data_IF_082132429456
#
_entry.id   IF_082132429456
#
_cell.length_a   1.000
_cell.length_b   1.000
_cell.length_c   1.000
_cell.angle_alpha   90.00
_cell.angle_beta   90.00
_cell.angle_gamma   90.00
#
_symmetry.space_group_name_H-M   'P 1'
#
loop_
_entity.id
_entity.type
_entity.pdbx_description
1 polymer ?
#
# COMPACT_ATOMS: atom_id res chain seq x y z
N UNK A 1 -2.37 15.63 -15.82
CA UNK A 1 -3.33 15.25 -14.46
C UNK A 1 -2.17 14.35 -13.64
N UNK A 2 -2.32 15.03 -12.28
CA UNK A 2 -0.96 14.86 -11.15
C UNK A 2 -2.01 13.81 -10.11
N UNK A 3 -1.28 12.54 -10.02
CA UNK A 3 -1.50 11.85 -8.95
C UNK A 3 -0.80 10.90 -8.18
N UNK A 4 -0.56 11.18 -6.58
CA UNK A 4 0.17 10.72 -5.48
C UNK A 4 -0.56 8.59 -5.17
N UNK A 5 0.73 8.18 -5.29
CA UNK A 5 0.38 6.05 -5.00
C UNK A 5 1.43 5.91 -3.99
N UNK A 6 0.79 5.14 -3.16
CA UNK A 6 1.37 4.59 -2.33
C UNK A 6 1.30 3.06 -2.60
N UNK A 7 2.40 2.09 -3.06
CA UNK A 7 2.67 1.15 -3.81
C UNK A 7 3.23 -0.18 -2.98
N UNK A 8 2.64 -1.13 -2.73
CA UNK A 8 3.52 -2.51 -2.58
C UNK A 8 3.22 -3.65 -3.24
N UNK A 9 4.27 -4.15 -3.59
CA UNK A 9 3.85 -5.01 -4.93
C UNK A 9 5.02 -6.51 -4.24
N UNK A 10 3.65 -7.48 -4.70
CA UNK A 10 4.59 -8.71 -3.93
C UNK A 10 3.81 -9.86 -5.26
N UNK A 11 4.88 -11.03 -4.90
CA UNK A 11 4.35 -12.34 -6.11
C UNK A 11 3.44 -12.69 -5.24
N UNK A 12 2.35 -13.65 -6.30
CA UNK A 12 0.84 -13.99 -6.03
C UNK A 12 0.59 -14.49 -4.83
N UNK A 13 1.38 -15.84 -4.34
CA UNK A 13 2.07 -16.84 -3.41
C UNK A 13 1.64 -15.75 -2.01
N UNK A 14 1.86 -14.55 -1.83
CA UNK A 14 2.36 -13.84 -0.86
C UNK A 14 0.82 -12.49 -0.57
N UNK A 15 0.13 -12.83 -2.15
CA UNK A 15 -1.19 -12.36 -1.50
C UNK A 15 -1.95 -12.22 -0.48
N UNK A 16 -1.95 -13.07 0.46
CA UNK A 16 -2.47 -13.07 1.70
C UNK A 16 -1.96 -12.09 2.64
N UNK A 17 -0.21 -11.56 2.12
CA UNK A 17 0.20 -10.50 3.21
C UNK A 17 -0.22 -9.00 2.96
N UNK A 18 -0.80 -8.94 1.27
CA UNK A 18 -0.98 -8.19 0.86
C UNK A 18 -1.80 -7.99 1.82
N UNK A 19 -3.00 -8.29 1.98
CA UNK A 19 -4.66 -8.48 2.25
C UNK A 19 -4.77 -8.41 3.65
N UNK A 20 -3.63 -8.94 4.79
CA UNK A 20 -3.37 -8.19 5.85
C UNK A 20 -2.57 -6.60 6.39
N UNK A 21 -1.87 -6.62 5.35
CA UNK A 21 -0.93 -4.74 5.31
C UNK A 21 -2.49 -4.55 4.81
N UNK A 22 -3.32 -4.72 3.96
CA UNK A 22 -4.37 -4.17 3.61
C UNK A 22 -5.18 -3.10 5.40
N UNK A 23 -5.80 -4.43 5.74
CA UNK A 23 -6.50 -4.68 6.88
C UNK A 23 -5.58 -4.15 8.20
N UNK A 24 -4.28 -4.00 8.24
CA UNK A 24 -3.39 -3.10 9.41
C UNK A 24 -3.56 -1.48 9.10
N UNK A 25 -3.83 -1.48 7.61
CA UNK A 25 -3.58 0.65 7.31
C UNK A 25 -5.39 0.60 7.50
N UNK A 26 -5.91 -0.20 8.32
CA UNK A 26 -7.96 -0.15 8.35
C UNK A 26 -8.75 -0.37 7.05
N UNK A 27 -8.34 -1.01 6.27
CA UNK A 27 -9.04 -1.58 4.82
C UNK A 27 -9.08 -0.38 3.75
N UNK A 28 -8.11 0.74 3.91
CA UNK A 28 -7.63 1.61 2.61
C UNK A 28 -7.10 1.18 1.90
N UNK A 29 -7.59 1.59 0.69
CA UNK A 29 -7.00 0.85 -0.52
C UNK A 29 -7.63 -0.23 -1.04
N UNK A 30 -6.63 -0.77 -2.41
CA UNK A 30 -7.22 -2.18 -3.06
C UNK A 30 -5.57 -3.20 -3.12
N UNK A 31 -6.03 -4.52 -3.16
CA UNK A 31 -5.20 -4.93 -4.02
C UNK A 31 -5.52 -5.45 -5.16
N UNK A 32 -4.41 -5.36 -5.92
CA UNK A 32 -4.48 -5.41 -7.09
C UNK A 32 -5.22 -7.30 -7.57
N UNK A 33 -5.65 -7.28 -8.83
CA UNK A 33 -5.62 -8.90 -9.45
C UNK A 33 -4.17 -9.24 -9.77
N UNK A 34 -3.78 -10.33 -10.00
CA UNK A 34 -2.77 -10.83 -10.16
C UNK A 34 -2.26 -10.94 -12.05
N UNK A 35 -0.66 -10.10 -12.04
CA UNK A 35 -0.59 -9.66 -13.43
C UNK A 35 0.72 -9.80 -13.19
N UNK A 36 1.54 -10.62 -14.39
CA UNK A 36 2.13 -10.84 -14.21
C UNK A 36 3.28 -11.74 -13.04
N UNK A 37 2.14 -12.44 -12.57
CA UNK A 37 3.05 -13.16 -11.57
C UNK A 37 2.85 -12.16 -10.07
N UNK A 38 2.50 -11.55 -9.75
CA UNK A 38 2.35 -10.67 -9.00
C UNK A 38 0.84 -10.02 -8.47
N UNK A 39 0.73 -9.45 -7.46
CA UNK A 39 -0.19 -8.12 -6.56
C UNK A 39 0.23 -7.32 -6.33
N UNK A 40 -0.60 -6.07 -6.22
CA UNK A 40 -0.09 -5.32 -5.66
C UNK A 40 -1.28 -4.65 -4.47
N UNK A 41 -0.86 -4.18 -3.11
CA UNK A 41 -1.44 -3.34 -2.48
C UNK A 41 -1.47 -1.63 -2.98
N UNK A 42 -2.39 -1.15 -3.15
CA UNK A 42 -2.21 0.05 -3.95
C UNK A 42 -3.32 1.35 -3.36
N UNK A 43 -2.69 2.17 -2.50
CA UNK A 43 -3.77 3.36 -2.22
C UNK A 43 -3.75 4.78 -3.05
N UNK A 44 -4.51 4.74 -3.65
CA UNK A 44 -4.21 5.98 -4.64
C UNK A 44 -5.19 7.16 -4.37
N UNK A 45 -6.40 7.06 -3.11
CA UNK A 45 -7.05 8.52 -2.76
C UNK A 45 -5.76 9.22 -1.96
N UNK A 46 -5.83 10.84 -2.15
CA UNK A 46 -5.34 11.90 -1.35
C UNK A 46 -5.23 11.67 -0.36
N UNK A 47 -6.52 11.85 0.03
CA UNK A 47 -7.41 11.85 1.74
C UNK A 47 -7.01 10.54 2.45
N UNK A 48 -6.86 9.63 1.88
CA UNK A 48 -6.66 8.19 2.47
C UNK A 48 -4.82 8.07 2.30
N UNK A 49 -4.19 8.23 1.52
CA UNK A 49 -2.84 8.88 2.09
C UNK A 49 -2.32 9.77 2.90
N UNK A 50 -3.08 10.76 2.68
CA UNK A 50 -2.72 11.99 4.02
C UNK A 50 -3.09 11.41 5.13
N UNK A 51 -4.12 10.61 5.10
CA UNK A 51 -4.95 10.66 6.49
C UNK A 51 -4.33 9.33 7.45
N UNK A 52 -4.12 8.43 6.74
CA UNK A 52 -3.81 6.97 7.31
C UNK A 52 -2.39 6.70 6.92
N UNK A 53 -1.77 6.89 5.66
CA UNK A 53 -0.60 6.53 5.29
C UNK A 53 0.51 7.62 5.58
N UNK A 54 0.25 8.63 5.35
CA UNK A 54 1.59 9.89 5.93
C UNK A 54 1.86 9.62 7.57
N UNK A 55 0.85 9.18 8.78
CA UNK A 55 1.07 9.25 10.02
C UNK A 55 1.58 8.44 10.58
N UNK A 56 1.27 7.28 9.58
CA UNK A 56 2.43 6.12 10.10
C UNK A 56 4.06 5.74 9.72
N UNK A 57 3.86 6.42 8.72
CA UNK A 57 5.34 6.81 8.43
C UNK A 57 6.25 8.18 8.84
N UNK A 58 5.50 8.63 9.57
CA UNK A 58 5.63 9.70 10.33
C UNK A 58 6.38 9.49 11.93
N UNK A 59 5.46 8.46 12.31
CA UNK A 59 5.18 7.81 13.79
C UNK A 59 6.51 6.50 13.69
N UNK A 60 6.65 6.37 12.34
CA UNK A 60 7.58 5.30 11.85
C UNK A 60 8.50 5.25 10.65
N UNK A 61 9.06 6.22 10.96
CA UNK A 61 10.17 6.49 9.33
C UNK A 61 11.37 5.46 8.98
N UNK A 62 10.99 5.16 7.92
CA UNK A 62 11.83 4.75 6.79
C UNK A 62 13.50 4.94 7.05
N UNK A 63 14.24 4.03 7.72
CA UNK A 63 15.86 3.96 7.82
C UNK A 63 16.69 4.03 6.22
N UNK A 64 15.77 3.12 5.34
CA UNK A 64 16.70 3.24 4.10
C UNK A 64 16.44 4.33 3.24
N UNK A 65 17.22 4.74 2.55
CA UNK A 65 16.52 5.52 1.53
C UNK A 65 15.92 4.62 0.35
N UNK A 66 14.69 4.98 -0.19
CA UNK A 66 13.96 4.43 -0.97
C UNK A 66 13.60 5.18 -2.25
#
# INVERSE_FOLDING_TARGET
>A
KIEANFIINLHKKDVKILKQIKEFFGGVGRVSKERNGCCDYTVSSLDQIASVILPHFDKYPLITQK
#
